data_IF_880611149099
#
_entry.id   IF_880611149099
#
_cell.length_a   1.000
_cell.length_b   1.000
_cell.length_c   1.000
_cell.angle_alpha   90.00
_cell.angle_beta   90.00
_cell.angle_gamma   90.00
#
_symmetry.space_group_name_H-M   'P 1'
#
loop_
_entity.id
_entity.type
_entity.pdbx_description
1 polymer ?
#
# COMPACT_ATOMS: atom_id res chain seq x y z
N UNK A 1 -2.99 28.05 13.35
CA UNK A 1 -3.70 27.21 14.40
C UNK A 1 -3.20 25.83 14.53
N UNK A 2 -3.27 25.46 15.55
CA UNK A 2 -2.59 23.70 16.09
C UNK A 2 -3.43 22.80 15.67
N UNK A 3 -3.38 22.28 14.72
CA UNK A 3 -3.86 21.31 13.65
C UNK A 3 -3.86 20.19 14.91
N UNK A 4 -5.11 19.46 14.91
CA UNK A 4 -5.69 18.50 15.75
C UNK A 4 -5.73 17.41 15.51
N UNK A 5 -4.20 16.31 15.80
CA UNK A 5 -4.04 15.41 15.68
C UNK A 5 -4.79 14.16 16.54
N UNK A 6 -5.89 13.85 15.67
CA UNK A 6 -6.53 12.63 15.81
C UNK A 6 -5.97 11.16 16.11
N UNK A 7 -4.80 11.01 15.75
CA UNK A 7 -4.30 9.52 15.48
C UNK A 7 -2.45 9.67 15.86
N UNK A 8 -2.80 10.15 17.34
CA UNK A 8 -1.37 10.33 17.96
C UNK A 8 -0.55 8.69 18.00
N UNK A 9 0.46 8.83 17.01
CA UNK A 9 1.23 7.51 17.52
C UNK A 9 2.51 8.14 17.39
N UNK A 10 4.03 7.19 17.65
CA UNK A 10 5.24 7.55 18.09
C UNK A 10 5.56 9.20 19.41
N UNK A 11 6.55 8.64 19.35
CA UNK A 11 6.72 9.44 20.83
C UNK A 11 6.49 9.36 22.48
N UNK A 12 5.12 8.23 22.02
CA UNK A 12 4.93 7.44 23.43
C UNK A 12 5.78 6.34 24.04
N UNK A 13 5.88 5.83 25.28
CA UNK A 13 6.44 4.91 25.59
C UNK A 13 5.51 3.16 25.83
N UNK A 14 3.94 3.70 25.58
CA UNK A 14 3.32 2.65 25.82
C UNK A 14 2.70 2.90 24.47
N UNK A 15 2.48 1.60 23.43
CA UNK A 15 0.99 1.80 22.30
C UNK A 15 -0.33 2.09 23.03
N UNK A 16 -1.11 2.98 22.02
CA UNK A 16 -2.22 2.58 22.18
C UNK A 16 -3.53 2.24 21.07
N UNK A 17 -4.42 1.33 21.63
CA UNK A 17 -5.58 0.95 20.85
C UNK A 17 -6.31 2.29 20.66
N UNK A 18 -6.47 3.10 19.30
CA UNK A 18 -7.90 4.21 19.25
C UNK A 18 -8.63 3.44 18.23
N UNK A 19 -10.03 3.57 18.80
CA UNK A 19 -11.35 3.45 17.33
C UNK A 19 -11.47 4.12 16.79
N UNK A 20 -11.56 3.58 15.50
CA UNK A 20 -11.79 4.92 14.47
C UNK A 20 -13.74 4.82 14.35
N UNK A 21 -13.81 6.20 15.16
CA UNK A 21 -14.80 6.70 15.06
C UNK A 21 -15.63 8.07 14.30
N UNK A 22 -14.75 8.96 14.12
CA UNK A 22 -14.96 9.99 12.94
C UNK A 22 -14.88 9.87 11.53
N UNK A 23 -14.28 8.79 11.41
CA UNK A 23 -13.61 8.16 9.30
C UNK A 23 -14.43 6.88 8.62
N UNK A 24 -15.65 7.29 8.04
CA UNK A 24 -16.00 6.31 7.39
C UNK A 24 -14.98 5.57 7.17
N UNK A 25 -15.13 3.92 6.53
CA UNK A 25 -14.65 3.13 5.71
C UNK A 25 -15.31 3.44 4.63
N UNK A 26 -16.22 3.25 3.97
CA UNK A 26 -16.50 3.78 2.47
C UNK A 26 -17.51 5.01 3.03
N UNK A 27 -17.01 6.09 2.01
CA UNK A 27 -17.76 7.17 2.06
C UNK A 27 -18.74 7.13 1.11
N UNK A 28 -18.60 6.73 -0.35
CA UNK A 28 -19.79 6.45 -1.52
C UNK A 28 -20.97 5.25 -1.39
N UNK A 29 -21.79 5.76 -2.43
CA UNK A 29 -22.53 4.54 -2.59
C UNK A 29 -22.69 3.93 -3.93
N UNK A 30 -23.92 2.76 -3.43
CA UNK A 30 -23.64 1.56 -4.70
C UNK A 30 -24.08 2.30 -6.07
N UNK A 31 -24.65 3.62 -6.04
CA UNK A 31 -24.58 4.30 -7.44
C UNK A 31 -24.05 5.00 -8.39
N UNK A 32 -22.43 5.03 -7.22
CA UNK A 32 -21.46 6.09 -7.57
C UNK A 32 -20.50 5.13 -8.51
N UNK A 33 -20.31 4.18 -8.63
CA UNK A 33 -19.77 3.18 -9.21
C UNK A 33 -19.77 2.03 -9.35
N UNK A 34 -19.05 1.41 -9.70
CA UNK A 34 -18.94 -0.30 -10.11
C UNK A 34 -19.07 -1.55 -9.35
N UNK A 35 -18.79 -1.00 -7.71
CA UNK A 35 -19.23 -2.11 -6.47
C UNK A 35 -20.36 -2.28 -6.59
N UNK A 36 -20.94 -3.24 -6.35
CA UNK A 36 -22.35 -3.63 -5.08
C UNK A 36 -21.94 -3.21 -4.42
N UNK A 37 -23.97 -3.10 -3.76
CA UNK A 37 -23.86 -2.75 -2.63
C UNK A 37 -23.43 -3.75 -1.39
N UNK A 38 -23.78 -5.08 -1.57
CA UNK A 38 -22.69 -6.42 -1.26
C UNK A 38 -21.21 -6.12 -1.17
N UNK A 39 -20.65 -5.86 -1.81
CA UNK A 39 -18.98 -5.32 -1.97
C UNK A 39 -18.35 -4.10 -1.46
N UNK A 40 -19.35 -2.83 -1.26
CA UNK A 40 -19.09 -2.16 -0.16
C UNK A 40 -19.95 -2.22 0.93
N UNK A 41 -21.00 -3.29 1.46
CA UNK A 41 -20.53 -3.54 2.90
C UNK A 41 -19.90 -4.65 3.23
N UNK A 42 -19.26 -5.43 2.44
CA UNK A 42 -17.94 -5.84 3.02
C UNK A 42 -16.90 -5.36 2.86
N UNK A 43 -16.58 -4.17 2.12
CA UNK A 43 -15.08 -3.53 2.35
C UNK A 43 -15.36 -2.96 3.79
N UNK A 44 -16.51 -1.86 4.40
CA UNK A 44 -16.90 -1.40 5.64
C UNK A 44 -16.60 -2.62 7.22
N UNK A 45 -17.15 -3.62 6.22
CA UNK A 45 -16.91 -4.46 7.73
C UNK A 45 -15.72 -5.05 7.62
N UNK A 46 -15.00 -5.57 6.45
CA UNK A 46 -13.95 -6.00 6.29
C UNK A 46 -12.23 -5.24 6.05
N UNK A 47 -12.57 -4.42 5.80
CA UNK A 47 -11.35 -3.14 5.44
C UNK A 47 -10.42 -3.35 3.81
N UNK A 48 -11.35 -4.35 2.91
CA UNK A 48 -11.16 -4.49 1.40
C UNK A 48 -12.39 -5.34 0.91
N UNK A 49 -11.73 -4.92 -0.38
CA UNK A 49 -12.90 -5.64 -1.37
C UNK A 49 -11.93 -6.28 -2.49
N UNK A 50 -12.52 -7.66 -3.22
CA UNK A 50 -11.78 -8.13 -4.56
C UNK A 50 -12.30 -7.93 -5.39
N UNK A 51 -11.97 -8.27 -6.78
CA UNK A 51 -12.56 -7.98 -8.20
C UNK A 51 -11.34 -9.54 -8.80
N UNK A 52 -11.98 -10.53 -8.72
CA UNK A 52 -10.68 -11.67 -9.42
C UNK A 52 -10.25 -11.49 -10.69
N UNK A 53 -11.43 -10.72 -11.60
CA UNK A 53 -10.77 -10.31 -12.85
C UNK A 53 -11.27 -9.07 -13.24
N UNK A 54 -9.94 -8.39 -13.06
CA UNK A 54 -10.18 -6.86 -13.36
C UNK A 54 -9.53 -6.70 -14.50
N UNK A 55 -9.03 -7.07 -14.97
CA UNK A 55 -8.28 -7.61 -16.26
C UNK A 55 -8.27 -9.23 -17.17
N UNK A 56 -8.35 -9.05 -18.12
CA UNK A 56 -8.41 -9.92 -18.72
C UNK A 56 -7.05 -10.43 -19.65
N UNK A 57 -6.84 -11.90 -19.70
CA UNK A 57 -5.49 -12.61 -19.95
C UNK A 57 -4.60 -12.08 -20.59
N UNK A 58 -4.86 -11.10 -22.12
CA UNK A 58 -4.48 -10.19 -22.41
C UNK A 58 -3.77 -8.98 -22.41
N UNK A 59 -5.04 -8.33 -21.44
CA UNK A 59 -4.11 -7.01 -20.32
C UNK A 59 -3.09 -7.71 -19.57
N UNK A 60 -3.56 -9.02 -18.83
CA UNK A 60 -2.27 -9.06 -17.95
C UNK A 60 -0.69 -9.39 -18.84
N UNK A 61 -1.25 -10.27 -19.78
CA UNK A 61 0.26 -10.24 -20.36
C UNK A 61 0.81 -8.98 -20.92
N UNK A 62 0.01 -8.14 -21.41
CA UNK A 62 0.29 -6.99 -21.85
C UNK A 62 0.99 -5.72 -20.55
N UNK A 63 0.53 -5.76 -19.03
CA UNK A 63 1.06 -5.05 -18.12
C UNK A 63 2.62 -6.32 -17.20
N UNK A 64 2.89 -7.04 -17.64
CA UNK A 64 3.31 -8.28 -17.48
C UNK A 64 5.10 -7.93 -17.80
N UNK A 65 4.64 -7.88 -19.64
CA UNK A 65 5.44 -7.50 -20.75
C UNK A 65 6.23 -6.32 -20.07
N UNK A 66 5.36 -5.26 -20.19
CA UNK A 66 5.77 -3.53 -19.23
C UNK A 66 6.46 -3.45 -18.09
N UNK A 67 6.21 -4.37 -17.38
CA UNK A 67 6.59 -4.70 -15.63
C UNK A 67 8.21 -5.06 -15.94
N UNK A 68 8.34 -6.39 -16.68
CA UNK A 68 9.89 -6.58 -17.27
C UNK A 68 10.53 -5.94 -17.89
N UNK A 69 10.05 -4.94 -18.60
CA UNK A 69 11.02 -4.23 -19.21
C UNK A 69 11.42 -3.05 -18.40
N UNK A 70 10.35 -2.56 -17.18
CA UNK A 70 10.96 -1.45 -16.38
C UNK A 70 11.90 -1.79 -15.27
N UNK A 71 11.68 -3.75 -14.62
CA UNK A 71 12.62 -4.10 -13.96
C UNK A 71 14.11 -4.49 -14.81
N UNK A 72 14.22 -5.02 -15.68
CA UNK A 72 15.56 -4.89 -16.86
C UNK A 72 16.05 -3.70 -17.05
N UNK A 73 14.94 -2.44 -17.06
CA UNK A 73 15.71 -0.95 -17.61
C UNK A 73 16.24 -1.10 -16.04
N UNK A 74 15.96 -0.80 -14.79
CA UNK A 74 16.24 -0.67 -13.28
C UNK A 74 17.25 -1.55 -13.35
N UNK A 75 17.57 -2.53 -13.63
CA UNK A 75 18.55 -3.14 -13.27
C UNK A 75 19.53 -3.24 -14.33
N UNK A 76 20.06 -2.59 -15.16
CA UNK A 76 20.54 -2.01 -16.18
C UNK A 76 21.33 -1.08 -15.74
N UNK A 77 20.32 -0.16 -15.13
CA UNK A 77 21.36 1.15 -14.83
C UNK A 77 21.60 1.16 -13.53
N UNK A 78 21.85 0.04 -13.18
CA UNK A 78 22.40 -0.30 -11.31
C UNK A 78 24.06 -0.92 -12.14
N UNK A 79 23.56 -1.27 -13.18
CA UNK A 79 25.12 -2.28 -13.43
C UNK A 79 26.62 -0.72 -14.22
N UNK A 80 25.96 0.04 -14.38
CA UNK A 80 26.64 1.22 -15.11
C UNK A 80 27.03 2.34 -13.83
N UNK A 81 28.81 2.48 -13.40
CA UNK A 81 29.09 2.97 -12.48
C UNK A 81 29.30 4.59 -11.58
N UNK A 82 27.95 4.96 -12.29
CA UNK A 82 27.53 6.32 -12.20
C UNK A 82 26.45 6.93 -11.00
N UNK A 83 25.23 5.83 -10.83
CA UNK A 83 23.57 5.65 -10.22
C UNK A 83 23.85 5.07 -9.00
N UNK A 84 24.54 4.83 -7.51
CA UNK A 84 24.32 4.18 -6.79
C UNK A 84 23.30 4.54 -5.83
N UNK A 85 22.26 5.38 -6.45
CA UNK A 85 21.16 6.21 -5.73
C UNK A 85 20.12 7.15 -6.18
N UNK A 86 19.61 5.92 -6.85
CA UNK A 86 17.98 6.01 -7.75
C UNK A 86 17.31 5.39 -6.33
N UNK A 87 16.19 6.90 -6.06
CA UNK A 87 15.65 6.37 -4.69
C UNK A 87 14.13 6.09 -4.71
N UNK A 88 13.85 5.74 -6.27
CA UNK A 88 13.01 5.04 -6.18
C UNK A 88 12.79 3.49 -6.62
N UNK A 89 13.72 3.05 -6.28
CA UNK A 89 14.49 1.79 -6.33
C UNK A 89 14.69 1.12 -5.09
N UNK A 90 13.90 0.38 -4.62
CA UNK A 90 14.52 -0.58 -3.30
C UNK A 90 15.03 -1.94 -3.95
N UNK A 91 16.23 -1.92 -2.76
CA UNK A 91 17.04 -3.54 -3.76
C UNK A 91 16.83 -4.37 -2.09
N UNK A 92 17.42 -5.79 -2.62
CA UNK A 92 17.86 -6.68 -1.35
C UNK A 92 18.84 -6.43 -1.44
N UNK A 93 19.32 -6.88 0.46
CA UNK A 93 20.75 -6.01 0.54
C UNK A 93 21.88 -7.60 -0.25
N UNK A 94 21.68 -8.21 -0.24
CA UNK A 94 22.86 -9.23 -0.28
C UNK A 94 22.71 -9.90 -2.06
N UNK A 95 22.25 -9.52 -2.60
CA UNK A 95 21.59 -10.20 -4.05
C UNK A 95 21.53 -8.89 -4.87
N UNK A 96 21.23 -7.79 -4.72
CA UNK A 96 20.73 -6.73 -5.26
C UNK A 96 19.91 -6.52 -6.44
N UNK A 97 18.58 -7.58 -5.83
CA UNK A 97 18.04 -7.55 -6.65
C UNK A 97 16.61 -6.73 -6.31
N UNK A 98 15.71 -6.12 -7.57
CA UNK A 98 14.88 -5.41 -7.48
C UNK A 98 13.84 -5.25 -6.67
N UNK A 99 13.40 -5.10 -5.73
CA UNK A 99 12.20 -5.60 -4.47
C UNK A 99 10.97 -4.46 -4.80
N UNK A 100 11.48 -2.91 -5.24
CA UNK A 100 9.88 -2.26 -5.59
C UNK A 100 10.62 -1.47 -6.55
N UNK A 101 9.90 -0.97 -7.20
CA UNK A 101 9.92 0.07 -8.86
C UNK A 101 8.61 0.73 -8.00
N UNK A 102 9.22 2.41 -7.61
CA UNK A 102 8.38 3.25 -7.60
C UNK A 102 7.72 4.57 -8.22
N UNK A 103 7.24 5.45 -8.35
CA UNK A 103 6.09 6.32 -9.41
C UNK A 103 5.84 5.65 -10.61
N UNK A 104 5.71 4.40 -10.82
CA UNK A 104 4.74 4.03 -12.09
C UNK A 104 4.77 4.52 -13.15
N UNK A 105 3.55 4.99 -12.33
CA UNK A 105 2.35 6.38 -13.13
C UNK A 105 2.77 7.12 -13.59
N UNK A 106 4.40 7.78 -13.43
CA UNK A 106 5.30 8.84 -14.17
C UNK A 106 5.89 7.82 -15.08
N UNK A 107 6.46 7.14 -14.38
CA UNK A 107 7.96 6.17 -15.25
C UNK A 107 7.34 5.39 -16.60
N UNK A 108 5.84 4.75 -16.44
CA UNK A 108 5.29 4.28 -17.64
C UNK A 108 3.77 5.06 -17.99
N UNK A 109 4.01 5.49 -19.51
CA UNK A 109 2.59 5.64 -20.07
C UNK A 109 1.46 5.03 -19.63
N UNK A 110 1.83 3.65 -19.87
CA UNK A 110 1.03 2.48 -20.06
C UNK A 110 0.47 2.06 -18.57
N UNK A 111 0.83 1.97 -17.48
CA UNK A 111 0.68 2.01 -15.97
C UNK A 111 0.14 3.11 -16.17
N UNK A 112 0.17 4.34 -16.36
CA UNK A 112 -0.52 5.57 -16.31
C UNK A 112 -2.05 5.76 -16.94
N UNK A 113 -1.96 5.29 -17.56
CA UNK A 113 -3.50 5.09 -18.77
C UNK A 113 -4.08 3.84 -17.56
N UNK A 114 -3.83 2.86 -17.23
CA UNK A 114 -4.24 1.53 -15.81
C UNK A 114 -5.28 2.16 -15.01
N UNK A 115 -3.90 3.25 -13.82
CA UNK A 115 -4.25 3.81 -13.07
C UNK A 115 -5.42 4.45 -12.91
N UNK A 116 -5.88 5.08 -14.15
CA UNK A 116 -6.83 5.88 -14.77
C UNK A 116 -7.90 5.60 -15.10
N UNK A 117 -7.99 4.07 -15.64
CA UNK A 117 -9.28 3.76 -15.66
C UNK A 117 -10.47 3.28 -15.09
N UNK A 118 -11.38 3.29 -15.33
CA UNK A 118 -12.76 3.56 -14.53
C UNK A 118 -12.77 2.55 -14.07
N UNK A 119 -12.05 1.48 -13.58
CA UNK A 119 -12.25 0.34 -13.22
C UNK A 119 -11.61 -0.34 -12.14
N UNK A 120 -10.38 0.85 -11.95
CA UNK A 120 -9.70 1.41 -11.18
C UNK A 120 -9.64 2.39 -10.23
N UNK A 121 -9.59 3.75 -10.61
CA UNK A 121 -10.06 4.78 -10.44
C UNK A 121 -11.18 4.86 -9.92
N UNK A 122 -12.00 4.94 -10.81
CA UNK A 122 -13.55 4.63 -10.30
C UNK A 122 -13.75 4.12 -9.41
N UNK A 123 -13.35 3.13 -9.03
CA UNK A 123 -13.55 1.89 -7.53
C UNK A 123 -13.08 2.43 -6.03
N UNK A 124 -12.46 3.79 -6.53
CA UNK A 124 -11.41 3.87 -5.62
C UNK A 124 -12.15 5.80 -5.08
N UNK A 125 -12.60 5.86 -6.06
CA UNK A 125 -13.46 7.44 -5.71
C UNK A 125 -14.62 6.83 -5.79
N UNK A 126 -15.28 6.26 -5.83
CA UNK A 126 -16.45 4.96 -5.05
C UNK A 126 -16.21 5.02 -3.44
N UNK A 127 -15.41 3.82 -2.87
CA UNK A 127 -14.74 3.99 -2.15
C UNK A 127 -14.58 4.98 -1.09
N UNK A 128 -13.94 6.12 -1.90
CA UNK A 128 -13.41 7.60 -1.40
C UNK A 128 -14.61 8.73 -0.83
N UNK A 129 -15.55 8.53 -1.80
CA UNK A 129 -16.61 9.24 -2.28
C UNK A 129 -16.41 10.73 -2.38
N UNK A 130 -15.03 10.85 -3.18
CA UNK A 130 -14.88 12.17 -4.14
C UNK A 130 -13.87 12.01 -5.13
N UNK A 131 -13.30 12.95 -5.85
CA UNK A 131 -12.04 12.99 -6.49
C UNK A 131 -10.99 12.28 -5.81
N UNK A 132 -10.46 11.87 -6.47
CA UNK A 132 -8.72 11.21 -5.82
C UNK A 132 -7.45 11.53 -6.52
N UNK A 133 -6.35 11.39 -6.16
CA UNK A 133 -5.32 11.51 -6.40
C UNK A 133 -3.86 10.30 -5.92
N UNK A 134 -3.34 9.81 -6.82
CA UNK A 134 -2.41 8.85 -6.69
C UNK A 134 -1.07 9.41 -5.37
N UNK A 135 -1.21 9.16 -4.13
CA UNK A 135 -0.19 9.47 -3.03
C UNK A 135 1.04 8.64 -3.25
N UNK A 136 0.58 7.54 -4.02
CA UNK A 136 2.19 6.91 -4.37
C UNK A 136 1.63 5.70 -4.97
N UNK A 137 2.47 5.09 -6.13
CA UNK A 137 2.72 3.79 -7.23
C UNK A 137 3.99 3.23 -6.88
N UNK A 138 3.88 1.59 -6.94
CA UNK A 138 4.55 0.75 -7.33
C UNK A 138 4.57 -0.10 -7.68
N UNK A 139 5.49 -0.96 -8.41
CA UNK A 139 5.81 -2.21 -8.60
C UNK A 139 6.46 -3.30 -7.24
N UNK A 140 5.42 -3.88 -6.63
CA UNK A 140 5.92 -4.78 -5.64
C UNK A 140 6.12 -5.94 -6.43
N UNK A 141 7.89 -6.37 -6.10
CA UNK A 141 8.12 -7.56 -6.87
C UNK A 141 8.86 -8.50 -5.64
N UNK A 142 8.04 -9.34 -5.02
CA UNK A 142 8.62 -10.31 -4.58
C UNK A 142 9.57 -11.64 -5.36
N UNK A 143 10.21 -11.94 -5.45
CA UNK A 143 11.46 -12.91 -6.35
C UNK A 143 11.06 -14.29 -5.86
N UNK A 144 11.00 -15.51 -6.03
CA UNK A 144 11.08 -16.65 -6.00
C UNK A 144 12.47 -16.99 -5.32
N UNK A 145 12.12 -17.61 -4.23
CA UNK A 145 13.31 -18.45 -3.65
C UNK A 145 14.05 -17.41 -2.68
N UNK A 146 14.17 -16.05 -3.04
CA UNK A 146 15.17 -14.98 -1.82
C UNK A 146 13.81 -14.19 -1.94
N UNK A 147 12.89 -14.16 -1.76
CA UNK A 147 11.91 -12.98 -1.50
C UNK A 147 11.29 -12.44 -0.32
N UNK A 148 11.96 -11.24 0.51
CA UNK A 148 12.14 -11.68 2.27
C UNK A 148 10.44 -11.13 2.36
N UNK A 149 10.15 -11.71 4.10
CA UNK A 149 9.10 -10.97 4.41
C UNK A 149 8.94 -9.40 4.53
N UNK A 150 7.43 -8.97 4.75
CA UNK A 150 7.04 -7.32 4.76
C UNK A 150 6.06 -7.63 5.84
N UNK A 151 6.33 -6.86 7.50
CA UNK A 151 6.26 -7.42 8.22
C UNK A 151 4.99 -6.91 8.34
N UNK A 152 4.01 -7.21 10.00
CA UNK A 152 3.01 -6.54 10.38
C UNK A 152 2.97 -4.57 10.09
N UNK A 153 1.86 -4.10 9.51
CA UNK A 153 1.75 -2.74 9.37
C UNK A 153 0.51 -1.94 9.00
N UNK A 154 0.02 -0.76 9.06
CA UNK A 154 -1.00 0.04 8.84
C UNK A 154 -0.67 0.47 7.71
N UNK A 155 -0.81 0.93 6.49
CA UNK A 155 -0.08 2.22 5.90
C UNK A 155 -0.21 3.37 5.97
N UNK A 156 -1.70 3.52 6.64
CA UNK A 156 -1.95 5.15 7.48
C UNK A 156 -0.81 5.38 8.49
N UNK A 157 -0.80 4.81 9.33
CA UNK A 157 -0.14 4.70 10.47
C UNK A 157 1.41 5.84 9.99
N UNK A 158 2.43 5.35 8.68
CA UNK A 158 3.56 5.67 8.44
C UNK A 158 2.85 7.00 7.71
N UNK A 159 1.41 7.01 7.02
CA UNK A 159 1.45 8.29 5.77
C UNK A 159 1.03 9.27 7.35
N UNK A 160 0.25 9.20 7.66
CA UNK A 160 -0.01 9.99 8.89
C UNK A 160 1.12 10.86 9.66
N UNK A 161 1.96 9.75 10.03
CA UNK A 161 3.24 10.55 11.13
C UNK A 161 4.45 10.64 10.08
N UNK A 162 4.50 9.97 8.75
CA UNK A 162 5.64 10.16 8.15
C UNK A 162 5.29 11.14 7.09
N UNK A 163 4.26 11.38 6.45
CA UNK A 163 3.51 12.56 5.27
C UNK A 163 2.60 13.67 5.71
N UNK A 164 2.39 13.18 6.88
CA UNK A 164 0.90 14.24 7.40
C UNK A 164 -0.55 13.88 6.79
N UNK A 165 -0.95 12.69 6.41
CA UNK A 165 -2.34 12.49 6.58
C UNK A 165 -2.72 12.66 6.94
N UNK A 166 -4.28 13.57 7.03
CA UNK A 166 -4.95 13.73 7.91
C UNK A 166 -6.14 12.93 8.94
N UNK A 167 -6.32 12.23 7.84
CA UNK A 167 -7.37 11.40 7.98
C UNK A 167 -7.33 10.10 7.24
N UNK A 168 -8.19 8.93 7.98
CA UNK A 168 -8.59 7.55 7.62
C UNK A 168 -9.12 7.94 6.31
N UNK A 169 -8.95 8.66 4.95
CA UNK A 169 -9.32 8.96 3.52
C UNK A 169 -9.26 8.24 2.31
N UNK A 170 -8.06 7.03 2.23
CA UNK A 170 -6.94 6.07 1.46
C UNK A 170 -7.40 5.09 1.19
N UNK A 171 -6.92 4.57 -0.15
CA UNK A 171 -8.04 2.91 -0.22
C UNK A 171 -6.09 2.67 -0.98
N UNK A 172 -5.90 1.46 -0.97
CA UNK A 172 -5.06 0.55 -1.71
C UNK A 172 -5.06 -0.15 -2.88
N UNK A 173 -5.02 0.08 -3.80
CA UNK A 173 -5.19 -1.04 -4.73
C UNK A 173 -3.76 -1.73 -4.87
N UNK A 174 -4.01 -2.99 -4.78
CA UNK A 174 -3.53 -3.93 -5.14
C UNK A 174 -3.70 -5.45 -5.89
N UNK A 175 -3.19 -4.86 -7.45
CA UNK A 175 -3.21 -5.70 -8.93
C UNK A 175 -2.22 -6.67 -8.88
N UNK A 176 -2.81 -8.09 -8.91
CA UNK A 176 -1.97 -8.92 -9.32
C UNK A 176 -1.19 -9.02 -10.53
N UNK A 177 -0.59 -8.97 -10.88
CA UNK A 177 0.45 -8.96 -12.51
C UNK A 177 1.46 -10.38 -12.34
N UNK A 178 1.38 -11.39 -11.64
CA UNK A 178 1.18 -12.82 -11.95
C UNK A 178 0.55 -13.48 -11.05
N UNK A 179 0.27 -14.78 -10.09
CA UNK A 179 -0.89 -15.31 -9.46
C UNK A 179 -0.01 -14.85 -8.01
N UNK A 180 -1.27 -14.92 -7.29
CA UNK A 180 -0.88 -14.66 -5.90
C UNK A 180 -1.68 -15.94 -4.91
N UNK A 181 -0.28 -16.68 -4.87
CA UNK A 181 -1.11 -18.31 -4.16
C UNK A 181 -0.59 -18.11 -2.67
N UNK A 182 -1.18 -18.96 -1.85
CA UNK A 182 -0.89 -19.56 -0.64
C UNK A 182 0.88 -19.44 0.00
N UNK A 183 1.20 -19.79 -1.40
CA UNK A 183 2.58 -20.23 -1.02
C UNK A 183 3.43 -19.24 -1.36
N UNK A 184 3.31 -18.28 -2.58
CA UNK A 184 4.28 -17.38 -2.77
C UNK A 184 4.48 -15.85 -1.91
N UNK A 185 4.29 -15.98 -0.74
CA UNK A 185 3.91 -14.71 0.16
C UNK A 185 3.00 -14.14 -0.35
N UNK A 186 1.67 -14.16 -0.93
CA UNK A 186 0.49 -13.65 -0.99
C UNK A 186 0.18 -12.33 0.27
N UNK A 187 -0.44 -11.18 -0.17
CA UNK A 187 -0.62 -10.21 1.15
C UNK A 187 -1.35 -11.19 2.06
N UNK A 188 -1.00 -10.91 3.59
CA UNK A 188 -1.96 -10.99 4.67
C UNK A 188 -2.37 -9.56 4.88
N UNK A 189 -3.89 -10.44 5.87
CA UNK A 189 -4.95 -9.09 6.41
C UNK A 189 -5.92 -9.91 7.96
N UNK A 190 -6.06 -8.59 8.56
CA UNK A 190 -6.53 -9.26 9.74
C UNK A 190 -8.21 -8.16 9.24
N UNK A 191 -9.05 -9.08 8.86
CA UNK A 191 -10.16 -8.37 8.56
C UNK A 191 -10.70 -7.39 9.59
N UNK A 192 -11.41 -6.18 9.17
CA UNK A 192 -11.99 -6.10 10.27
C UNK A 192 -10.64 -4.50 11.46
N UNK A 193 -9.70 -5.12 11.34
CA UNK A 193 -8.70 -4.16 12.27
C UNK A 193 -8.57 -2.71 11.55
N UNK A 194 -8.81 -2.28 10.59
CA UNK A 194 -8.83 -1.11 9.96
C UNK A 194 -9.32 -0.09 11.09
N UNK A 195 -10.57 -0.54 11.64
CA UNK A 195 -11.53 -0.04 12.58
C UNK A 195 -10.85 0.34 14.03
N UNK A 196 -9.55 -0.34 14.29
CA UNK A 196 -8.41 0.17 15.16
C UNK A 196 -7.35 0.67 14.41
N UNK A 197 -7.00 1.93 15.22
CA UNK A 197 -5.83 2.73 14.81
C UNK A 197 -4.19 2.01 16.28
N UNK A 198 -3.58 1.43 15.97
CA UNK A 198 -2.41 0.99 16.64
C UNK A 198 -1.27 2.27 16.72
N UNK A 199 -1.16 2.78 17.68
CA UNK A 199 -0.27 3.70 18.13
C UNK A 199 0.99 3.66 18.28
N UNK A 200 2.29 3.37 17.27
CA UNK A 200 3.43 2.26 17.16
C UNK A 200 4.15 3.43 18.65
N UNK A 201 5.35 2.51 19.17
CA UNK A 201 6.13 3.54 20.01
C UNK A 201 7.60 3.58 19.38
N UNK A 202 7.92 5.17 20.31
CA UNK A 202 9.13 5.27 19.48
C UNK A 202 9.40 6.61 18.91
N UNK A 203 10.29 7.43 18.35
CA UNK A 203 10.75 8.43 17.44
C UNK A 203 10.96 7.65 16.17
N UNK A 204 10.40 8.51 14.97
CA UNK A 204 10.94 8.51 13.71
C UNK A 204 12.20 8.97 13.65
N UNK A 205 13.41 7.84 12.92
CA UNK A 205 14.30 8.54 12.64
C UNK A 205 14.94 9.46 11.45
N UNK A 206 15.70 9.93 11.46
CA UNK A 206 15.97 10.63 10.04
C UNK A 206 16.17 10.22 8.82
N UNK A 207 15.61 10.22 7.72
CA UNK A 207 15.34 9.41 6.69
C UNK A 207 14.50 8.05 6.62
N UNK A 208 14.18 7.69 7.67
CA UNK A 208 13.33 6.37 7.89
C UNK A 208 12.79 5.43 6.54
N UNK A 209 12.56 6.71 5.86
CA UNK A 209 11.83 5.66 4.60
C UNK A 209 12.93 5.02 3.79
N UNK A 210 14.00 5.73 3.73
CA UNK A 210 15.17 4.57 3.38
C UNK A 210 14.96 2.93 3.42
N UNK A 211 14.94 3.03 4.60
CA UNK A 211 15.13 1.28 5.03
C UNK A 211 13.43 0.52 5.84
N UNK A 212 12.44 1.90 5.72
CA UNK A 212 11.25 0.99 6.03
C UNK A 212 10.60 0.04 4.97
N UNK A 213 10.97 0.64 3.75
CA UNK A 213 10.78 -0.05 2.49
C UNK A 213 10.93 -1.89 2.30
N UNK A 214 12.34 -1.82 3.17
CA UNK A 214 12.96 -3.11 2.75
C UNK A 214 12.58 -3.96 4.61
N UNK A 215 12.65 -3.35 5.75
CA UNK A 215 12.51 -4.26 7.00
C UNK A 215 11.67 -3.15 7.82
N UNK A 216 10.76 -2.98 7.68
CA UNK A 216 9.57 -1.53 9.10
C UNK A 216 9.61 -2.61 9.87
N UNK A 217 10.87 -1.74 10.94
CA UNK A 217 10.70 -2.26 12.60
C UNK A 217 10.49 -0.82 13.78
N UNK A 218 10.12 0.22 12.69
CA UNK A 218 9.57 1.35 13.67
C UNK A 218 8.40 1.90 12.68
N UNK A 219 7.35 2.41 13.53
CA UNK A 219 6.22 2.82 13.11
C UNK A 219 5.42 0.88 12.60
N UNK A 220 5.97 0.65 13.33
CA UNK A 220 5.61 -1.52 13.45
C UNK A 220 4.22 -1.55 14.72
N UNK A 221 3.28 -2.04 14.57
CA UNK A 221 2.88 -2.12 15.98
C UNK A 221 3.54 -3.34 16.80
N UNK A 222 3.22 -3.41 18.24
CA UNK A 222 3.88 -4.44 19.27
C UNK A 222 3.12 -5.40 19.40
N UNK A 223 3.83 -6.75 19.52
CA UNK A 223 3.38 -7.71 19.61
C UNK A 223 1.75 -8.36 20.27
N UNK A 224 1.59 -7.12 21.62
CA UNK A 224 0.35 -7.40 21.81
C UNK A 224 -0.53 -7.03 21.30
N UNK A 225 -0.53 -6.06 21.26
CA UNK A 225 -1.62 -5.17 20.35
C UNK A 225 -1.65 -6.67 18.84
N UNK A 226 -0.43 -7.18 17.97
CA UNK A 226 -1.06 -7.15 16.99
C UNK A 226 -1.58 -9.12 17.59
N UNK A 227 -1.21 -9.56 18.56
CA UNK A 227 -1.82 -10.49 19.43
C UNK A 227 -3.35 -10.24 19.43
N UNK A 228 -3.67 -9.33 19.82
CA UNK A 228 -5.39 -8.90 20.19
C UNK A 228 -5.70 -8.88 19.10
N UNK A 229 -5.45 -8.04 18.08
CA UNK A 229 -5.50 -7.88 16.86
C UNK A 229 -6.14 -8.94 15.77
N UNK A 230 -5.30 -10.13 15.77
CA UNK A 230 -4.68 -11.57 15.65
C UNK A 230 -5.87 -12.84 16.04
N UNK A 231 -5.93 -12.34 17.40
CA UNK A 231 -7.14 -13.22 18.00
C UNK A 231 -8.57 -13.01 17.72
N UNK A 232 -8.88 -11.36 17.73
CA UNK A 232 -10.30 -10.71 17.14
C UNK A 232 -10.84 -11.28 15.68
N UNK A 233 -9.92 -11.29 14.77
CA UNK A 233 -9.94 -10.94 13.47
C UNK A 233 -9.62 -12.16 12.82
N UNK A 234 -8.79 -12.53 13.19
CA UNK A 234 -8.44 -13.63 12.26
C UNK A 234 -7.15 -13.28 11.32
N UNK A 235 -6.70 -13.80 10.49
CA UNK A 235 -5.97 -13.58 9.68
C UNK A 235 -6.44 -14.18 8.38
N UNK A 236 -6.69 -13.40 7.22
CA UNK A 236 -6.35 -14.01 5.82
C UNK A 236 -5.53 -13.62 4.58
N UNK A 237 -5.57 -14.71 3.77
CA UNK A 237 -4.57 -14.67 2.46
C UNK A 237 -5.81 -13.71 1.29
N UNK A 238 -4.81 -12.73 0.53
CA UNK A 238 -5.85 -12.55 -0.31
C UNK A 238 -5.01 -13.21 -1.93
N UNK A 239 -5.52 -14.26 -2.00
CA UNK A 239 -5.06 -14.85 -3.07
C UNK A 239 -5.85 -14.76 -4.52
N UNK A 240 -5.15 -14.94 -5.23
CA UNK A 240 -6.28 -14.95 -7.04
C UNK A 240 -5.19 -14.91 -8.10
N UNK A 241 -5.52 -15.40 -9.14
CA UNK A 241 -5.28 -15.33 -10.71
C UNK A 241 -4.15 -14.04 -11.02
N UNK A 242 -2.98 -14.03 -11.70
CA UNK A 242 -2.86 -12.50 -12.28
C UNK A 242 -4.09 -12.01 -13.11
N UNK A 243 -4.18 -10.72 -12.46
CA UNK A 243 -5.71 -9.87 -13.03
C UNK A 243 -6.24 -9.47 -12.32
N UNK A 244 -6.63 -10.22 -11.07
CA UNK A 244 -7.00 -10.32 -9.57
C UNK A 244 -6.66 -8.93 -9.04
N UNK A 245 -7.61 -7.71 -8.84
CA UNK A 245 -7.18 -7.00 -7.98
C UNK A 245 -8.00 -6.49 -6.41
N UNK A 246 -7.62 -6.26 -5.48
CA UNK A 246 -7.95 -6.06 -4.38
C UNK A 246 -7.67 -4.31 -3.73
N UNK A 247 -8.32 -3.79 -3.18
CA UNK A 247 -8.89 -2.73 -2.75
C UNK A 247 -8.86 -2.39 -1.24
N UNK A 248 -7.69 -2.05 -0.55
CA UNK A 248 -7.16 -2.50 0.89
C UNK A 248 -7.18 -1.00 1.60
N UNK A 249 -8.06 -0.75 2.32
CA UNK A 249 -8.56 0.54 3.39
C UNK A 249 -7.01 1.05 4.26
N UNK A 250 -6.49 1.73 4.52
CA UNK A 250 -5.20 2.56 4.46
C UNK A 250 -4.87 2.51 6.01
N UNK A 251 -5.76 1.51 6.79
CA UNK A 251 -5.28 1.55 7.97
C UNK A 251 -5.62 0.09 8.21
N UNK A 252 -6.04 -0.78 7.11
CA UNK A 252 -5.73 -2.48 7.44
C UNK A 252 -4.61 -2.84 7.45
N UNK A 253 -4.77 -3.68 8.80
CA UNK A 253 -3.38 -4.02 9.21
C UNK A 253 -2.81 -5.17 8.34
N UNK A 254 -1.94 -5.24 7.56
CA UNK A 254 -1.34 -6.10 6.66
C UNK A 254 -0.03 -6.92 6.77
N UNK A 255 0.83 -7.54 6.19
CA UNK A 255 1.70 -8.21 6.01
C UNK A 255 1.61 -8.98 5.02
N UNK A 256 3.15 -9.46 5.10
CA UNK A 256 3.64 -10.71 3.72
C UNK A 256 4.82 -11.75 4.63
N UNK A 257 4.62 -12.76 3.78
CA UNK A 257 5.77 -13.67 4.42
C UNK A 257 6.78 -13.99 3.22
N UNK A 258 8.03 -14.66 3.71
CA UNK A 258 8.87 -14.48 2.68
C UNK A 258 8.50 -15.62 1.40
N UNK A 259 9.54 -15.67 0.50
CA UNK A 259 8.99 -16.46 -0.89
C UNK A 259 9.91 -17.11 -1.07
N UNK A 260 9.53 -18.42 -0.47
CA UNK A 260 10.80 -19.47 -0.96
C UNK A 260 10.79 -20.50 -1.74
N UNK A 261 9.34 -20.17 -2.60
CA UNK A 261 8.69 -20.69 -3.72
C UNK A 261 9.85 -20.50 -5.38
N UNK A 262 9.82 -21.31 -6.09
CA UNK A 262 10.48 -20.77 -7.52
C UNK A 262 9.61 -19.85 -7.92
N UNK A 263 8.45 -19.29 -7.95
CA UNK A 263 7.43 -18.81 -8.00
C UNK A 263 7.06 -16.95 -7.91
N UNK A 264 7.61 -16.04 -8.30
CA UNK A 264 7.58 -14.97 -8.38
C UNK A 264 6.24 -14.23 -7.94
N UNK A 265 6.50 -13.25 -7.21
CA UNK A 265 4.70 -12.57 -6.87
C UNK A 265 5.29 -11.39 -7.15
N UNK A 266 4.29 -10.43 -8.22
CA UNK A 266 4.27 -9.29 -8.66
C UNK A 266 2.98 -8.48 -8.76
N UNK A 267 2.60 -7.33 -8.13
CA UNK A 267 1.80 -6.90 -7.74
C UNK A 267 2.08 -4.66 -8.22
N UNK A 268 0.97 -4.64 -9.03
CA UNK A 268 0.94 -3.32 -8.67
C UNK A 268 0.34 -2.76 -7.60
N UNK A 269 0.48 -1.32 -7.20
CA UNK A 269 0.45 -1.24 -5.73
C UNK A 269 0.16 0.44 -6.29
N UNK A 270 -0.62 0.56 -5.68
CA UNK A 270 -1.45 2.27 -6.05
C UNK A 270 -2.35 2.58 -4.54
N UNK A 271 -1.74 3.84 -3.63
CA UNK A 271 -2.30 4.25 -2.71
C UNK A 271 -3.19 5.70 -3.54
N UNK A 272 -4.41 5.55 -3.44
CA UNK A 272 -5.44 6.72 -3.18
C UNK A 272 -5.53 7.42 -2.78
N UNK A 273 -5.76 8.85 -2.33
CA UNK A 273 -6.20 9.53 -1.00
C UNK A 273 -7.12 10.47 -2.04
N UNK A 274 -8.12 10.52 -0.93
CA UNK A 274 -8.98 11.94 -1.71
C UNK A 274 -8.37 13.19 -1.68
N UNK A 275 -8.43 14.29 -2.42
CA UNK A 275 -8.37 15.49 -2.80
C UNK A 275 -8.83 16.23 -1.61
N UNK A 276 -10.09 15.63 -0.88
CA UNK A 276 -10.31 16.26 0.57
C UNK A 276 -9.50 15.59 1.67
N UNK A 277 -8.41 15.31 1.43
CA UNK A 277 -7.89 14.59 2.74
C UNK A 277 -6.11 14.73 2.21
N UNK A 278 -5.81 16.04 1.57
CA UNK A 278 -4.36 16.24 1.28
C UNK A 278 -3.33 16.52 2.36
N UNK A 279 -1.98 15.57 1.97
CA UNK A 279 -1.24 15.41 3.29
C UNK A 279 -0.93 17.12 3.53
N UNK A 280 -0.61 17.00 4.97
CA UNK A 280 -0.15 18.88 5.45
C UNK A 280 1.53 18.41 5.62
N UNK A 281 1.86 18.73 6.92
CA UNK A 281 3.26 19.04 7.44
C UNK A 281 2.98 17.43 8.14
N UNK A 282 4.32 16.59 8.55
CA UNK A 282 4.32 15.47 8.96
C UNK A 282 4.06 15.80 10.49
N UNK A 283 3.26 14.86 11.28
CA UNK A 283 2.38 14.71 12.52
C UNK A 283 3.86 14.36 13.46
N UNK A 284 4.77 13.66 12.83
CA UNK A 284 5.93 12.84 13.89
C UNK A 284 7.09 12.33 13.03
N UNK A 285 7.36 13.86 12.01
CA UNK A 285 8.59 13.09 11.60
C UNK A 285 8.84 15.06 11.15
N UNK A 286 10.75 15.22 10.93
CA UNK A 286 11.33 16.05 11.19
C UNK A 286 11.16 17.23 10.02
N UNK A 287 11.15 16.35 8.92
CA UNK A 287 11.11 16.19 7.06
C UNK A 287 10.02 15.47 6.60
N UNK A 288 9.47 15.93 5.89
CA UNK A 288 8.08 15.28 4.82
C UNK A 288 9.03 14.15 3.85
N UNK A 289 8.82 12.77 3.58
CA UNK A 289 9.30 12.02 2.70
C UNK A 289 9.47 13.15 1.21
N UNK A 290 10.36 12.17 0.53
CA UNK A 290 10.42 12.78 -0.79
C UNK A 290 9.01 12.51 -1.82
N UNK A 291 9.32 13.08 -2.79
CA UNK A 291 8.03 13.78 -3.61
C UNK A 291 7.15 12.35 -3.94
N UNK A 292 7.81 11.06 -4.74
CA UNK A 292 7.66 9.93 -5.06
C UNK A 292 6.89 9.18 -4.05
N UNK A 293 6.83 9.23 -2.68
CA UNK A 293 6.28 8.63 -1.76
C UNK A 293 5.33 9.54 -0.98
N UNK A 294 5.11 10.63 -1.38
CA UNK A 294 3.84 11.56 -0.96
C UNK A 294 4.43 12.67 -1.53
N UNK A 295 3.24 13.40 -2.74
CA UNK A 295 2.64 14.78 -3.34
C UNK A 295 2.89 14.80 -4.77
N UNK A 296 1.82 14.94 -5.20
CA UNK A 296 1.28 15.69 -6.22
C UNK A 296 -0.34 15.46 -6.10
N UNK A 297 -1.41 16.71 -6.04
CA UNK A 297 -2.75 16.66 -5.50
C UNK A 297 -2.83 16.86 -7.21
N UNK A 298 -2.84 16.52 -8.21
CA UNK A 298 -3.54 16.40 -9.61
C UNK A 298 -5.02 15.40 -9.43
N UNK A 299 -6.04 15.48 -9.45
CA UNK A 299 -7.18 14.71 -9.77
C UNK A 299 -7.27 13.78 -10.97
N UNK A 300 -7.42 12.79 -10.61
CA UNK A 300 -7.62 11.89 -11.60
C UNK A 300 -8.75 10.85 -11.77
#
# INVERSE_FOLDING_TARGET
>A
MTVHDMYPTRGSREPALLYRHDDPTVYGKPEDGMLTAEQLAHHEAAGYTDIEQLLNDAEVEKYAEEMDRLLQETQKSATSADQGDDEHVVREDERQEVLSIFDVHRNSELFAELISDERVAGVARQILGSEVYIHHSRISYKPGLVGTPFYWHSDFETWHAEDGMPRMRAVTLSLALTDNTEHNGSVMVMPGSHKVFVSCVGDTPDEHYKSALQDQRIGTPDDVSLGMLAEKYGIQQLNGPAGSATWIDCNLMRGTNGNITPFARANLVVAFNSVENECGEPYRADEARPDFLARDVEPI
#
